data_IF_278208272951
#
_entry.id   IF_278208272951
#
_cell.length_a   1.000
_cell.length_b   1.000
_cell.length_c   1.000
_cell.angle_alpha   90.00
_cell.angle_beta   90.00
_cell.angle_gamma   90.00
#
_symmetry.space_group_name_H-M   'P 1'
#
loop_
_entity.id
_entity.type
_entity.pdbx_description
1 polymer ?
#
# COMPACT_ATOMS: atom_id res chain seq x y z
N UNK A 1 18.36 -4.19 15.06
CA UNK A 1 16.98 -2.68 14.89
C UNK A 1 16.19 -2.79 13.89
N UNK A 2 16.37 -3.01 12.99
CA UNK A 2 15.55 -2.59 11.76
C UNK A 2 14.50 -3.46 11.54
N UNK A 3 14.41 -4.59 11.83
CA UNK A 3 13.67 -5.70 12.38
C UNK A 3 12.59 -5.21 12.77
N UNK A 4 12.52 -4.60 14.25
CA UNK A 4 12.02 -4.30 15.60
C UNK A 4 11.19 -3.07 15.33
N UNK A 5 11.79 -2.19 14.05
CA UNK A 5 11.05 -0.90 13.68
C UNK A 5 12.03 0.32 14.34
N UNK A 6 13.28 -0.11 15.06
CA UNK A 6 13.79 0.72 16.49
C UNK A 6 14.88 2.06 15.30
N UNK A 7 14.74 1.80 14.34
CA UNK A 7 15.90 2.25 13.32
C UNK A 7 17.20 2.59 13.57
N UNK A 8 18.26 3.94 13.46
CA UNK A 8 19.57 3.58 13.61
C UNK A 8 20.20 4.15 15.27
N UNK A 9 19.61 5.22 15.34
CA UNK A 9 19.62 5.73 16.79
C UNK A 9 19.58 5.01 17.75
N UNK A 10 18.74 3.82 17.68
CA UNK A 10 18.21 2.60 18.91
C UNK A 10 19.57 1.86 18.43
N UNK A 11 20.13 1.15 17.34
CA UNK A 11 21.04 0.22 17.32
C UNK A 11 22.27 1.33 17.92
N UNK A 12 22.44 2.77 17.88
CA UNK A 12 23.67 3.61 18.31
C UNK A 12 24.05 3.24 20.27
N UNK A 13 21.90 3.46 20.66
CA UNK A 13 22.13 3.51 21.26
C UNK A 13 22.51 2.19 21.98
N UNK A 14 21.94 1.00 21.73
CA UNK A 14 22.27 -0.23 22.15
C UNK A 14 23.65 -0.59 21.71
N UNK A 15 24.29 -0.09 20.84
CA UNK A 15 26.14 -0.67 20.87
C UNK A 15 26.80 -0.05 22.03
N UNK A 16 26.50 1.48 22.68
CA UNK A 16 27.13 2.43 23.57
C UNK A 16 26.39 1.32 24.99
N UNK A 17 25.24 0.96 25.21
CA UNK A 17 24.89 0.28 26.31
C UNK A 17 25.85 -0.99 26.58
N UNK A 18 25.69 -1.53 25.30
CA UNK A 18 26.74 -3.20 25.90
C UNK A 18 28.35 -2.64 25.51
N UNK A 19 29.28 -1.34 25.35
CA UNK A 19 30.21 -1.50 25.19
C UNK A 19 31.00 -1.38 23.73
N UNK A 20 30.13 -1.47 23.19
CA UNK A 20 30.46 -1.88 21.46
C UNK A 20 30.79 -1.04 20.27
N UNK A 21 31.19 -1.15 19.51
CA UNK A 21 31.87 0.31 18.56
C UNK A 21 30.57 0.62 17.93
N UNK A 22 30.21 2.02 17.51
CA UNK A 22 29.19 2.57 16.82
C UNK A 22 29.43 1.45 15.28
N UNK A 23 27.52 1.32 15.31
CA UNK A 23 27.55 0.19 14.76
C UNK A 23 27.70 0.62 12.85
N UNK A 24 27.01 1.56 12.28
CA UNK A 24 27.30 1.92 10.74
C UNK A 24 26.83 2.99 10.45
N UNK A 25 27.85 3.96 9.77
CA UNK A 25 27.35 6.04 9.67
C UNK A 25 26.29 5.87 8.97
N UNK A 26 25.81 6.99 9.41
CA UNK A 26 23.87 7.54 8.42
C UNK A 26 23.67 7.12 7.70
N UNK A 27 25.22 7.70 6.71
CA UNK A 27 25.12 7.75 5.22
C UNK A 27 25.03 6.14 4.60
N UNK A 28 26.45 4.96 5.15
CA UNK A 28 26.06 3.70 4.97
C UNK A 28 24.71 3.20 5.42
N UNK A 29 23.97 3.33 6.26
CA UNK A 29 22.95 2.97 7.21
C UNK A 29 21.51 3.36 5.66
N UNK A 30 21.49 4.40 5.80
CA UNK A 30 20.90 4.87 4.46
C UNK A 30 20.53 4.32 3.15
N UNK A 31 22.04 3.67 2.84
CA UNK A 31 22.26 3.42 1.31
C UNK A 31 22.02 1.79 1.45
N UNK A 32 22.06 1.11 3.23
CA UNK A 32 21.64 -0.04 3.21
C UNK A 32 20.14 -0.48 2.92
N UNK A 33 19.63 1.22 3.55
CA UNK A 33 17.53 0.61 3.19
C UNK A 33 17.35 0.93 2.20
N UNK A 34 18.34 1.61 1.55
CA UNK A 34 17.44 1.96 -0.26
C UNK A 34 17.89 0.78 -0.63
N UNK A 35 18.59 0.15 -1.26
CA UNK A 35 19.17 -0.73 -1.67
C UNK A 35 18.13 -2.34 -1.06
N UNK A 36 18.02 -2.12 0.16
CA UNK A 36 17.21 -3.52 0.39
C UNK A 36 15.43 -2.84 -0.28
N UNK A 37 15.30 -1.45 0.07
CA UNK A 37 13.48 -1.35 -0.30
C UNK A 37 13.59 -1.74 -1.90
N UNK A 38 14.67 -1.38 -2.81
CA UNK A 38 14.18 -1.53 -4.33
C UNK A 38 14.46 -2.85 -4.57
N UNK A 39 15.42 -3.92 -3.83
CA UNK A 39 14.96 -5.45 -3.85
C UNK A 39 13.82 -5.81 -3.22
N UNK A 40 13.16 -5.76 -2.46
CA UNK A 40 12.17 -6.34 -1.56
C UNK A 40 11.01 -5.83 -2.38
N UNK A 41 10.97 -4.88 -3.48
CA UNK A 41 10.06 -4.25 -3.98
C UNK A 41 9.61 -5.31 -5.06
N UNK A 42 10.96 -5.21 -6.03
CA UNK A 42 11.18 -6.19 -7.24
C UNK A 42 10.77 -7.31 -6.35
N UNK A 43 10.75 -8.19 -5.72
CA UNK A 43 10.44 -9.45 -5.31
C UNK A 43 9.23 -9.58 -4.69
N UNK A 44 8.34 -8.52 -4.40
CA UNK A 44 7.19 -8.49 -3.98
C UNK A 44 6.62 -8.44 -4.96
N UNK A 45 6.80 -7.64 -6.38
CA UNK A 45 5.96 -7.36 -7.73
C UNK A 45 6.12 -8.64 -8.66
N UNK A 46 7.55 -9.11 -8.50
CA UNK A 46 7.63 -10.72 -8.92
C UNK A 46 6.37 -11.61 -8.34
N UNK A 47 6.75 -11.78 -6.93
CA UNK A 47 5.86 -12.27 -6.13
C UNK A 47 4.32 -12.02 -6.91
N UNK A 48 3.39 -11.02 -6.60
CA UNK A 48 2.59 -10.93 -6.83
C UNK A 48 1.86 -11.26 -8.15
N UNK A 49 2.92 -11.09 -9.46
CA UNK A 49 2.69 -11.24 -10.64
C UNK A 49 2.31 -12.11 -10.90
N UNK A 50 3.46 -13.41 -10.00
CA UNK A 50 3.03 -15.06 -10.68
C UNK A 50 2.03 -15.35 -9.58
N UNK A 51 1.17 -15.04 -8.19
CA UNK A 51 0.02 -15.18 -7.61
C UNK A 51 -1.01 -14.90 -8.70
N UNK A 52 -1.44 -13.69 -9.17
CA UNK A 52 -2.34 -13.21 -10.20
C UNK A 52 -2.20 -14.36 -10.83
N UNK A 53 -0.88 -14.66 -12.05
CA UNK A 53 -1.21 -15.59 -13.00
C UNK A 53 -1.36 -17.10 -12.53
N UNK A 54 -1.09 -17.47 -11.24
CA UNK A 54 -1.45 -18.58 -10.66
C UNK A 54 -3.48 -18.52 -10.27
N UNK A 55 -4.08 -17.36 -10.32
CA UNK A 55 -5.43 -17.75 -9.75
C UNK A 55 -6.10 -17.37 -11.17
N UNK A 56 -5.78 -16.65 -12.21
CA UNK A 56 -6.45 -16.52 -13.30
C UNK A 56 -6.42 -17.73 -13.99
N UNK A 57 -5.25 -18.81 -13.44
CA UNK A 57 -5.14 -20.41 -14.12
C UNK A 57 -6.08 -21.61 -13.27
N UNK A 58 -6.92 -20.65 -12.15
CA UNK A 58 -7.51 -21.87 -11.38
C UNK A 58 -8.64 -21.70 -11.92
N UNK A 59 -9.38 -20.33 -12.80
CA UNK A 59 -10.42 -19.87 -12.99
C UNK A 59 -10.83 -20.95 -13.79
N UNK A 60 -11.76 -21.61 -14.32
CA UNK A 60 -12.78 -22.22 -14.80
C UNK A 60 -12.97 -21.12 -16.20
N UNK A 61 -12.74 -21.37 -17.76
CA UNK A 61 -12.98 -20.16 -18.50
C UNK A 61 -14.73 -19.99 -18.69
N UNK A 62 -15.78 -20.47 -18.10
CA UNK A 62 -16.99 -20.13 -18.03
C UNK A 62 -17.10 -18.96 -17.08
N UNK A 63 -16.61 -18.60 -16.54
CA UNK A 63 -16.61 -17.28 -15.50
C UNK A 63 -16.08 -15.96 -15.26
N UNK A 64 -14.90 -15.94 -16.24
CA UNK A 64 -13.79 -15.36 -16.23
C UNK A 64 -13.64 -13.91 -14.96
N UNK A 65 -13.49 -14.46 -13.80
CA UNK A 65 -13.70 -13.83 -13.08
C UNK A 65 -13.06 -14.25 -11.71
N UNK A 66 -11.91 -13.30 -11.54
CA UNK A 66 -11.05 -13.37 -10.18
C UNK A 66 -11.81 -12.94 -8.79
N UNK A 67 -11.92 -13.66 -8.09
CA UNK A 67 -12.63 -13.48 -6.66
C UNK A 67 -11.31 -12.95 -5.87
N UNK A 68 -11.67 -12.12 -4.98
CA UNK A 68 -10.48 -11.72 -4.32
C UNK A 68 -11.08 -10.74 -2.83
N UNK A 69 -10.23 -10.96 -2.08
CA UNK A 69 -10.16 -10.39 -0.63
C UNK A 69 -9.58 -9.16 -0.67
N UNK A 70 -9.85 -8.03 -0.13
CA UNK A 70 -9.25 -7.12 0.47
C UNK A 70 -9.30 -6.54 1.94
N UNK A 71 -7.96 -5.76 2.42
CA UNK A 71 -8.14 -5.86 3.39
C UNK A 71 -7.22 -4.15 4.06
N UNK A 72 -7.12 -3.76 4.86
CA UNK A 72 -6.96 -2.44 5.24
C UNK A 72 -5.76 -2.67 6.52
N UNK A 73 -4.21 -2.21 6.86
CA UNK A 73 -3.67 -2.26 7.94
C UNK A 73 -2.95 -1.13 8.03
N UNK A 74 -2.70 -0.56 9.21
CA UNK A 74 -2.36 0.60 9.34
C UNK A 74 -1.34 0.70 10.71
N UNK A 75 0.27 1.71 10.34
CA UNK A 75 1.40 1.46 11.18
C UNK A 75 1.13 1.56 12.89
N UNK A 76 -0.28 2.87 12.82
CA UNK A 76 -0.20 2.79 14.59
C UNK A 76 -1.77 2.29 14.58
N UNK A 77 -2.20 1.91 15.99
CA UNK A 77 -3.36 1.94 16.54
C UNK A 77 -4.69 2.42 16.38
N UNK A 78 -5.83 2.47 16.30
CA UNK A 78 -6.71 3.60 16.31
C UNK A 78 -6.62 4.58 14.81
N UNK A 79 -7.81 5.31 14.98
CA UNK A 79 -8.33 6.23 13.50
C UNK A 79 -7.40 7.23 12.99
N UNK A 80 -5.78 7.48 13.87
CA UNK A 80 -5.45 8.58 13.17
C UNK A 80 -3.88 8.05 12.27
N UNK A 81 -3.40 7.04 12.05
CA UNK A 81 -2.40 6.56 11.52
C UNK A 81 -2.54 7.58 10.06
N UNK A 82 -1.66 7.81 10.07
CA UNK A 82 -0.77 8.76 8.74
C UNK A 82 -0.42 7.63 7.23
N UNK A 83 -0.29 6.18 8.01
CA UNK A 83 0.33 5.27 6.91
C UNK A 83 -0.41 4.28 7.22
N UNK A 84 -1.35 3.72 5.97
CA UNK A 84 -1.83 2.09 5.77
C UNK A 84 -1.57 1.77 4.67
N UNK A 85 -1.63 0.28 4.87
CA UNK A 85 -1.18 0.02 3.65
C UNK A 85 -2.61 -1.34 3.66
N UNK A 86 -2.48 -1.48 2.11
CA UNK A 86 -3.99 -2.02 1.41
C UNK A 86 -3.68 -2.96 0.51
N UNK A 87 -4.30 -4.24 0.84
CA UNK A 87 -3.62 -5.28 0.21
C UNK A 87 -4.80 -6.41 -0.06
N UNK A 88 -4.54 -6.96 -1.54
CA UNK A 88 -5.46 -7.72 -2.55
C UNK A 88 -4.93 -9.32 -2.02
N UNK A 89 -6.07 -10.09 -1.89
CA UNK A 89 -5.36 -11.45 -1.82
C UNK A 89 -6.54 -12.25 -2.55
N UNK A 90 -6.11 -13.40 -3.49
CA UNK A 90 -6.71 -13.90 -3.92
C UNK A 90 -7.38 -15.02 -3.43
N UNK A 91 -8.82 -14.95 -3.66
CA UNK A 91 -9.76 -16.75 -2.57
C UNK A 91 -9.03 -17.73 -3.10
N UNK A 92 -9.22 -18.55 -4.14
CA UNK A 92 -8.21 -19.43 -4.59
C UNK A 92 -6.78 -19.85 -4.19
N UNK A 93 -5.88 -19.02 -4.42
CA UNK A 93 -4.31 -18.94 -4.29
C UNK A 93 -4.24 -19.14 -2.73
N UNK A 94 -5.16 -18.23 -1.93
CA UNK A 94 -4.57 -17.71 -0.79
C UNK A 94 -3.62 -16.98 -0.55
N UNK A 95 -2.88 -16.07 -2.02
CA UNK A 95 -1.96 -15.14 -2.26
C UNK A 95 -1.74 -13.52 -2.24
N UNK A 96 -1.04 -12.77 -1.55
CA UNK A 96 -1.61 -11.14 -1.87
C UNK A 96 -1.17 -10.94 -3.95
N UNK A 97 -2.03 -10.82 -4.25
CA UNK A 97 -1.89 -10.21 -5.62
C UNK A 97 -1.89 -8.99 -6.22
N UNK A 98 -2.05 -7.75 -5.26
CA UNK A 98 -1.33 -6.36 -5.24
C UNK A 98 -1.75 -5.54 -3.85
N UNK A 99 -0.61 -4.94 -3.45
CA UNK A 99 -0.84 -3.43 -2.39
C UNK A 99 -0.49 -2.47 -3.07
N UNK A 100 -1.24 -1.56 -2.28
CA UNK A 100 -1.12 -0.28 -2.34
C UNK A 100 -0.80 0.59 -0.88
N UNK A 101 0.75 1.17 -0.84
CA UNK A 101 1.00 1.74 0.67
C UNK A 101 0.45 3.44 0.39
N UNK A 102 -0.57 3.62 1.12
CA UNK A 102 -1.57 5.09 1.20
C UNK A 102 -0.74 5.95 2.78
N UNK A 103 -0.39 7.25 2.01
CA UNK A 103 0.33 7.93 3.47
C UNK A 103 -0.14 9.34 2.52
N UNK A 104 -0.63 9.95 3.96
CA UNK A 104 -1.42 10.84 4.76
C UNK A 104 -0.36 11.82 4.81
N UNK A 105 1.01 11.45 5.57
CA UNK A 105 2.47 12.18 5.24
C UNK A 105 3.57 12.08 4.87
N UNK A 106 4.33 13.15 5.07
CA UNK A 106 5.73 13.25 4.07
C UNK A 106 6.35 14.06 4.80
N UNK A 107 7.75 13.26 5.25
CA UNK A 107 8.75 14.04 6.17
C UNK A 107 8.90 15.48 5.40
N UNK A 108 9.50 14.97 4.24
CA UNK A 108 9.61 16.55 3.36
C UNK A 108 8.60 17.74 3.36
N UNK A 109 7.63 17.50 3.43
CA UNK A 109 6.74 18.30 3.80
C UNK A 109 6.68 18.88 5.08
N UNK A 110 6.48 18.11 6.14
CA UNK A 110 6.82 18.31 7.52
C UNK A 110 7.69 19.17 7.79
N UNK A 111 8.80 19.03 7.35
CA UNK A 111 9.92 20.06 7.48
C UNK A 111 10.02 20.94 7.15
N UNK A 112 9.41 21.30 6.09
CA UNK A 112 9.23 22.97 5.83
C UNK A 112 8.42 23.57 7.10
N UNK A 113 8.80 23.89 7.62
CA UNK A 113 8.51 25.30 8.87
C UNK A 113 8.30 26.82 8.38
N UNK A 114 8.52 26.90 7.09
CA UNK A 114 8.20 27.56 6.15
C UNK A 114 6.12 28.46 5.91
N UNK A 115 6.24 29.78 5.96
CA UNK A 115 4.90 30.32 5.31
C UNK A 115 4.42 29.39 4.12
N UNK A 116 3.70 28.92 3.86
CA UNK A 116 2.95 28.15 2.86
C UNK A 116 2.83 28.38 2.01
N UNK A 117 3.01 29.88 1.39
CA UNK A 117 2.33 30.64 0.43
C UNK A 117 3.55 31.59 0.29
N UNK A 118 3.48 32.12 -1.47
CA UNK A 118 4.37 32.84 -1.74
C UNK A 118 5.56 32.20 -2.95
N UNK A 119 6.82 33.03 -3.38
CA UNK A 119 7.54 32.58 -4.42
C UNK A 119 8.15 31.21 -3.44
N UNK A 120 9.05 31.49 -2.59
CA UNK A 120 9.89 30.34 -2.03
C UNK A 120 8.99 29.20 -1.18
N UNK A 121 7.61 28.88 -1.49
CA UNK A 121 6.86 27.75 -1.04
C UNK A 121 6.83 27.24 -2.52
N UNK A 122 6.36 28.07 -3.26
CA UNK A 122 5.96 27.48 -5.23
C UNK A 122 7.44 26.67 -5.24
N UNK A 123 8.42 27.53 -5.52
CA UNK A 123 9.92 26.69 -5.24
C UNK A 123 10.33 25.75 -5.21
N UNK A 124 9.70 25.50 -3.70
CA UNK A 124 9.85 24.58 -2.61
C UNK A 124 9.11 23.29 -3.41
N UNK A 125 8.11 23.88 -3.49
CA UNK A 125 6.72 22.33 -3.68
C UNK A 125 6.89 22.20 -5.26
N UNK A 126 7.33 22.79 -5.87
CA UNK A 126 8.21 22.06 -7.10
C UNK A 126 9.05 21.70 -7.67
N UNK A 127 10.32 21.31 -6.51
CA UNK A 127 10.82 20.70 -6.27
C UNK A 127 10.32 19.57 -5.52
N UNK A 128 10.29 19.51 -4.56
CA UNK A 128 9.50 18.57 -3.80
C UNK A 128 8.68 17.71 -4.08
N UNK A 129 7.68 17.96 -4.90
CA UNK A 129 6.65 17.17 -5.68
C UNK A 129 6.99 15.41 -5.73
N UNK A 130 8.01 15.70 -6.70
CA UNK A 130 8.85 14.14 -7.13
C UNK A 130 9.33 13.82 -6.13
N UNK A 131 9.59 14.07 -5.10
CA UNK A 131 9.97 13.25 -3.72
C UNK A 131 8.60 12.82 -3.18
N UNK A 132 7.42 13.73 -3.25
CA UNK A 132 6.45 13.44 -1.77
C UNK A 132 6.02 11.82 -1.95
N UNK A 133 6.05 11.53 -0.68
CA UNK A 133 5.21 10.50 -0.39
C UNK A 133 3.81 10.53 -0.49
N UNK A 134 3.35 11.76 -0.13
CA UNK A 134 2.07 12.23 0.35
C UNK A 134 0.75 11.60 -0.96
N UNK A 135 -0.07 10.63 -0.79
CA UNK A 135 -0.87 10.37 -1.98
C UNK A 135 -2.34 9.97 -0.96
N UNK A 136 -2.98 10.51 -0.16
CA UNK A 136 -3.85 10.22 0.24
C UNK A 136 -4.29 12.07 1.62
N UNK A 137 -5.68 12.14 1.08
CA UNK A 137 -6.15 13.36 1.96
C UNK A 137 -7.47 12.83 2.64
N UNK A 138 -7.37 13.27 3.68
CA UNK A 138 -8.58 12.58 4.62
C UNK A 138 -7.93 11.88 5.55
N UNK A 139 -9.29 10.89 6.25
CA UNK A 139 -8.99 9.94 7.49
C UNK A 139 -8.25 9.15 7.46
N UNK A 140 -8.06 8.40 8.40
CA UNK A 140 -7.10 7.37 8.04
C UNK A 140 -8.02 5.98 7.36
N UNK A 141 -8.87 6.20 8.11
CA UNK A 141 -10.21 4.53 7.72
C UNK A 141 -10.55 5.00 5.82
N UNK A 142 -10.50 6.02 5.36
CA UNK A 142 -10.50 6.04 4.10
C UNK A 142 -9.13 5.76 2.89
N UNK A 143 -8.13 5.75 3.60
CA UNK A 143 -6.78 4.80 3.11
C UNK A 143 -7.29 3.67 2.55
N UNK A 144 -8.09 2.79 3.20
CA UNK A 144 -8.46 1.39 2.96
C UNK A 144 -9.11 1.43 1.16
N UNK A 145 -10.32 2.63 1.19
CA UNK A 145 -11.28 2.86 0.56
C UNK A 145 -10.62 2.98 -1.09
N UNK A 146 -9.28 4.28 -0.78
CA UNK A 146 -8.98 4.57 -1.59
C UNK A 146 -7.68 3.71 -2.34
N UNK A 147 -6.85 3.53 -1.23
CA UNK A 147 -6.00 1.41 -2.10
C UNK A 147 -6.49 1.16 -2.83
N UNK A 148 -7.84 1.00 -2.44
CA UNK A 148 -8.84 -0.46 -2.99
C UNK A 148 -8.87 -0.33 -4.25
N UNK A 149 -9.66 1.10 -4.77
CA UNK A 149 -9.79 1.36 -6.05
C UNK A 149 -8.36 1.90 -6.73
N UNK A 150 -7.54 2.08 -6.24
CA UNK A 150 -6.26 2.33 -7.13
C UNK A 150 -5.85 0.39 -7.56
N UNK A 151 -5.92 0.20 -6.68
CA UNK A 151 -5.48 -1.81 -7.12
C UNK A 151 -6.47 -2.19 -7.96
N UNK A 152 -7.70 -1.99 -7.97
CA UNK A 152 -8.56 -2.27 -8.97
C UNK A 152 -8.18 -1.77 -10.49
N UNK A 153 -8.34 -0.48 -10.48
CA UNK A 153 -8.09 0.47 -11.57
C UNK A 153 -7.07 -0.13 -12.11
N UNK A 154 -5.84 -0.63 -11.61
CA UNK A 154 -4.30 -1.09 -12.11
C UNK A 154 -4.46 -2.10 -12.00
N UNK A 155 -5.28 -3.07 -12.21
CA UNK A 155 -5.81 -4.70 -11.75
C UNK A 155 -5.11 -4.99 -13.93
N UNK A 156 -5.66 -4.55 -14.40
CA UNK A 156 -5.97 -5.37 -15.98
C UNK A 156 -4.55 -4.73 -16.73
N UNK A 157 -4.16 -3.40 -16.40
CA UNK A 157 -2.63 -3.01 -16.50
C UNK A 157 -1.63 -3.81 -15.97
N UNK A 158 -1.24 -3.72 -14.85
CA UNK A 158 -0.44 -4.39 -13.91
C UNK A 158 -0.37 -6.05 -14.24
N UNK A 159 -1.45 -6.58 -14.41
CA UNK A 159 -1.69 -8.16 -13.86
C UNK A 159 -2.18 -9.11 -15.12
N UNK A 160 -3.05 -8.30 -15.87
CA UNK A 160 -4.02 -8.51 -17.12
C UNK A 160 -5.36 -9.26 -16.69
N UNK A 161 -5.77 -8.97 -15.24
CA UNK A 161 -6.98 -9.55 -14.93
C UNK A 161 -7.63 -8.50 -14.25
N UNK A 162 -8.92 -9.01 -14.04
CA UNK A 162 -10.48 -8.53 -13.68
C UNK A 162 -10.71 -9.04 -12.63
N UNK A 163 -11.31 -8.32 -11.30
CA UNK A 163 -11.31 -8.85 -10.07
C UNK A 163 -12.78 -8.13 -10.03
N UNK A 164 -13.89 -9.39 -10.56
CA UNK A 164 -15.29 -9.41 -10.56
C UNK A 164 -15.73 -9.72 -9.40
N UNK A 165 -15.11 -10.04 -8.45
CA UNK A 165 -15.77 -10.89 -7.32
C UNK A 165 -14.89 -10.13 -6.18
N UNK A 166 -15.70 -9.60 -4.86
CA UNK A 166 -15.25 -8.73 -3.91
C UNK A 166 -16.00 -9.40 -2.70
N UNK A 167 -14.80 -10.04 -2.23
CA UNK A 167 -15.09 -10.73 -0.85
C UNK A 167 -14.78 -9.73 0.14
N UNK A 168 -15.63 -8.93 0.93
CA UNK A 168 -15.55 -7.71 1.63
C UNK A 168 -16.15 -8.13 3.22
N UNK A 169 -15.13 -7.24 4.04
CA UNK A 169 -16.05 -7.39 5.48
C UNK A 169 -17.57 -6.68 5.51
N UNK A 170 -18.43 -6.32 6.21
CA UNK A 170 -19.68 -5.86 6.80
C UNK A 170 -19.58 -4.44 5.91
N UNK A 171 -18.80 -3.84 6.24
CA UNK A 171 -18.77 -2.22 5.73
C UNK A 171 -18.20 -1.85 4.42
N UNK A 172 -19.55 -1.77 3.91
CA UNK A 172 -20.01 -1.71 2.41
C UNK A 172 -19.42 -0.79 1.47
N UNK A 173 -18.61 0.27 2.33
CA UNK A 173 -18.20 1.31 1.53
C UNK A 173 -16.77 1.01 0.86
N UNK A 174 -16.09 0.02 1.23
CA UNK A 174 -15.21 -0.38 0.41
C UNK A 174 -15.36 -0.39 -1.03
N UNK A 175 -16.38 -1.67 -0.77
CA UNK A 175 -16.73 -2.38 -2.38
C UNK A 175 -18.02 -1.05 -3.18
N UNK A 176 -19.11 -0.18 -2.59
CA UNK A 176 -19.90 1.07 -3.36
C UNK A 176 -18.80 1.86 -3.89
N UNK A 177 -17.33 1.87 -3.37
CA UNK A 177 -16.80 2.86 -3.63
C UNK A 177 -15.82 2.47 -4.78
N UNK A 178 -15.80 1.13 -5.16
CA UNK A 178 -14.97 0.65 -6.26
C UNK A 178 -15.77 0.51 -7.19
N UNK A 179 -17.24 0.12 -7.13
CA UNK A 179 -18.53 0.16 -8.04
C UNK A 179 -18.51 1.05 -8.91
N UNK A 180 -18.43 2.76 -8.21
CA UNK A 180 -18.69 3.79 -8.77
C UNK A 180 -17.52 4.26 -9.54
N UNK A 181 -16.19 3.49 -8.99
CA UNK A 181 -15.25 3.90 -10.37
C UNK A 181 -15.13 3.26 -11.32
N UNK A 182 -16.01 2.17 -11.77
CA UNK A 182 -16.24 1.60 -13.08
C UNK A 182 -14.90 1.21 -13.54
N UNK A 183 -14.31 0.10 -12.87
CA UNK A 183 -12.55 0.03 -13.66
C UNK A 183 -12.12 -0.79 -14.43
N UNK A 184 -13.52 -1.08 -15.06
CA UNK A 184 -13.69 -2.20 -16.12
C UNK A 184 -14.54 -1.92 -17.46
N UNK A 185 -13.77 -1.40 -18.84
CA UNK A 185 -15.02 -0.57 -19.83
C UNK A 185 -15.90 -1.36 -20.54
N UNK A 186 -15.92 -2.94 -19.80
CA UNK A 186 -17.10 -3.50 -20.69
C UNK A 186 -18.54 -3.78 -19.43
N UNK A 187 -18.38 -2.53 -18.87
CA UNK A 187 -19.92 -2.55 -18.08
C UNK A 187 -19.98 -4.08 -17.09
N UNK A 188 -18.62 -5.07 -16.55
CA UNK A 188 -18.94 -6.21 -15.40
C UNK A 188 -19.04 -5.56 -14.46
N UNK A 189 -20.28 -5.27 -13.70
CA UNK A 189 -20.48 -4.80 -12.39
C UNK A 189 -19.62 -5.69 -11.46
N UNK A 190 -19.26 -5.67 -10.71
CA UNK A 190 -18.15 -5.89 -9.35
C UNK A 190 -19.45 -6.52 -8.60
N UNK A 191 -19.75 -8.09 -8.13
CA UNK A 191 -20.09 -8.80 -7.31
C UNK A 191 -20.05 -8.42 -6.07
N UNK A 192 -20.16 -8.09 -4.99
CA UNK A 192 -19.93 -8.42 -3.64
C UNK A 192 -20.24 -9.52 -2.74
N UNK A 193 -19.24 -10.67 -2.44
CA UNK A 193 -19.80 -11.83 -1.37
C UNK A 193 -19.61 -11.19 -0.04
N UNK A 194 -20.69 -11.65 0.73
CA UNK A 194 -20.73 -11.30 1.52
C UNK A 194 -19.69 -12.08 2.59
N UNK A 195 -19.12 -12.38 3.56
CA UNK A 195 -17.77 -12.85 4.37
C UNK A 195 -18.96 -13.41 5.59
N UNK A 196 -19.03 -15.10 5.67
CA UNK A 196 -19.60 -15.89 6.00
C UNK A 196 -18.75 -15.88 8.08
N UNK A 197 -18.65 -14.77 8.59
CA UNK A 197 -18.40 -15.19 9.93
C UNK A 197 -18.85 -13.96 10.47
N UNK A 198 -18.78 -12.54 9.86
CA UNK A 198 -19.10 -11.05 10.33
C UNK A 198 -20.22 -10.92 11.06
N UNK A 199 -20.84 -11.10 12.11
CA UNK A 199 -21.80 -11.13 13.73
C UNK A 199 -21.58 -9.57 13.52
#
# INVERSE_FOLDING_TARGET
MRYIGQGLSSLETFCSLMCLPNPVSQKAYDRINAKIADISEELANASMKKAAAAEEKIIDRTVNSVVVNGDGTWKTRGHTSLIGVCALIGADCGKVLDMEVMSSYCKGCDSDKGPKLGPKYSAFLAKHHIFCRKNHSGSAGKMEVCGMQKIFLRSEQKHGVKYQRYIGDGDSKTFLSIAEKEPYEDSVPIVKIECGGHV
#
